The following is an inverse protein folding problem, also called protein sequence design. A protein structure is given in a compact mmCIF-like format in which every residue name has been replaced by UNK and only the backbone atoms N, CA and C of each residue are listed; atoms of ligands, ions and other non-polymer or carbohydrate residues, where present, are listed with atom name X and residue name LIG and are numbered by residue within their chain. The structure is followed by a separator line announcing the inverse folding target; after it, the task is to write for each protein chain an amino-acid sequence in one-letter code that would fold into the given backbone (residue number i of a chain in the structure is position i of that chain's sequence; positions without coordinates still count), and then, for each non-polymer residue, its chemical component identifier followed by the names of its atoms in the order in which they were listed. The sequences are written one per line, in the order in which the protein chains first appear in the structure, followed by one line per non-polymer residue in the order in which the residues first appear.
data_IF_661062101010
#
_entry.id   IF_661062101010
#
_cell.length_a   1.000
_cell.length_b   1.000
_cell.length_c   1.000
_cell.angle_alpha   90.00
_cell.angle_beta   90.00
_cell.angle_gamma   90.00
#
_symmetry.space_group_name_H-M   'P 1'
#
loop_
_entity.id
_entity.type
_entity.pdbx_description
1 polymer ?
#
# COMPACT_ATOMS: atom_id res chain seq x y z
N UNK A 1 28.26 -26.29 -56.37
CA UNK A 1 27.36 -25.48 -55.57
C UNK A 1 26.08 -25.63 -55.37
N UNK A 2 25.66 -25.70 -54.36
CA UNK A 2 24.26 -25.88 -53.47
C UNK A 2 24.42 -25.51 -52.35
N UNK A 3 23.94 -24.08 -52.36
CA UNK A 3 23.11 -23.47 -51.17
C UNK A 3 21.52 -23.83 -50.86
N UNK A 4 21.50 -24.07 -49.84
CA UNK A 4 19.98 -24.08 -49.45
C UNK A 4 19.64 -23.91 -48.12
N UNK A 5 18.66 -22.64 -47.23
CA UNK A 5 18.53 -22.13 -46.35
C UNK A 5 18.89 -23.22 -45.00
N UNK A 6 19.41 -23.12 -43.85
CA UNK A 6 19.09 -23.42 -42.78
C UNK A 6 18.09 -22.62 -41.89
N UNK A 7 17.18 -22.76 -42.61
CA UNK A 7 15.67 -21.97 -41.55
C UNK A 7 15.84 -22.07 -40.59
N UNK A 8 15.94 -21.10 -39.60
CA UNK A 8 15.92 -21.55 -37.86
C UNK A 8 14.58 -22.03 -37.64
N UNK A 9 14.28 -23.27 -37.47
CA UNK A 9 12.62 -23.54 -36.73
C UNK A 9 13.12 -23.05 -35.32
N UNK A 10 13.11 -22.06 -35.31
CA UNK A 10 11.96 -20.76 -34.02
C UNK A 10 10.96 -21.61 -33.38
N UNK A 11 11.00 -23.08 -33.62
CA UNK A 11 9.86 -24.03 -32.65
C UNK A 11 8.62 -23.26 -32.16
N UNK A 12 7.64 -22.60 -32.32
CA UNK A 12 6.55 -21.81 -31.40
C UNK A 12 6.10 -22.61 -30.29
N UNK A 13 6.89 -23.81 -30.39
CA UNK A 13 6.70 -24.97 -29.49
C UNK A 13 7.38 -24.99 -28.31
N UNK A 14 8.80 -24.18 -28.28
CA UNK A 14 9.91 -23.83 -27.23
C UNK A 14 9.31 -22.42 -26.38
N UNK A 15 9.45 -21.25 -27.45
CA UNK A 15 8.67 -19.74 -26.46
C UNK A 15 7.52 -20.22 -25.65
N UNK A 16 6.79 -21.06 -26.14
CA UNK A 16 5.66 -21.31 -24.99
C UNK A 16 5.85 -21.74 -23.86
N UNK A 17 6.68 -22.34 -23.50
CA UNK A 17 7.30 -22.74 -22.32
C UNK A 17 8.40 -21.97 -21.67
N UNK A 18 8.58 -20.62 -21.82
CA UNK A 18 9.54 -19.51 -21.92
C UNK A 18 8.68 -18.55 -21.50
N UNK A 19 7.34 -17.63 -21.86
CA UNK A 19 6.93 -16.85 -22.21
C UNK A 19 5.38 -16.97 -20.67
N UNK A 20 5.29 -18.25 -20.59
CA UNK A 20 3.93 -18.51 -19.71
C UNK A 20 4.35 -18.58 -18.25
N UNK A 21 5.39 -18.91 -18.13
CA UNK A 21 5.57 -18.46 -16.37
C UNK A 21 5.80 -16.88 -16.07
N UNK A 22 6.75 -16.14 -16.91
CA UNK A 22 7.20 -14.74 -16.90
C UNK A 22 5.57 -13.94 -16.84
N UNK A 23 4.54 -14.35 -17.57
CA UNK A 23 3.54 -13.80 -17.70
C UNK A 23 2.67 -14.20 -16.09
N UNK A 24 2.69 -15.17 -15.77
CA UNK A 24 2.34 -15.68 -14.27
C UNK A 24 2.47 -15.16 -13.03
N UNK A 25 3.97 -14.73 -13.50
CA UNK A 25 5.00 -14.04 -12.93
C UNK A 25 4.21 -12.35 -12.41
N UNK A 26 3.72 -11.64 -13.68
CA UNK A 26 3.39 -10.50 -13.22
C UNK A 26 1.86 -10.09 -13.07
N UNK A 27 1.17 -11.36 -13.19
CA UNK A 27 -0.33 -11.43 -12.39
C UNK A 27 -0.40 -11.32 -10.82
N UNK A 28 0.60 -11.62 -10.57
CA UNK A 28 0.81 -11.55 -8.65
C UNK A 28 0.91 -10.32 -8.27
N UNK A 29 1.20 -9.40 -8.45
CA UNK A 29 1.19 -8.01 -7.90
C UNK A 29 -0.29 -6.98 -8.28
N UNK A 30 -0.53 -6.41 -7.33
CA UNK A 30 -0.78 -5.34 -6.26
C UNK A 30 -1.38 -6.16 -5.06
N UNK A 31 -0.86 -6.91 -3.94
CA UNK A 31 -1.51 -7.50 -3.00
C UNK A 31 -0.52 -6.61 -1.89
N UNK A 32 0.81 -5.91 -1.98
CA UNK A 32 0.90 -5.24 -0.58
C UNK A 32 0.93 -3.84 -0.54
N UNK A 33 -0.21 -3.46 -1.06
CA UNK A 33 -0.54 -2.01 -0.85
C UNK A 33 -1.18 -2.13 1.13
N UNK A 34 -0.21 -2.05 1.69
CA UNK A 34 -0.04 -2.06 3.10
C UNK A 34 -1.61 -0.81 3.67
N UNK A 35 -1.93 -1.41 4.18
CA UNK A 35 -3.18 -0.43 4.70
C UNK A 35 -2.56 0.84 5.48
N UNK A 36 -2.64 1.90 5.76
CA UNK A 36 -1.87 3.38 6.67
C UNK A 36 -3.01 3.68 7.11
N UNK A 37 -2.89 3.62 8.27
CA UNK A 37 -3.21 4.71 9.07
C UNK A 37 -2.35 6.05 9.70
N UNK A 38 -2.72 7.10 9.55
CA UNK A 38 -1.76 8.22 10.19
C UNK A 38 -2.73 9.20 11.32
N UNK A 39 -2.02 8.64 12.27
CA UNK A 39 -2.70 9.37 13.74
C UNK A 39 -2.25 11.25 13.23
N UNK A 40 -3.10 12.02 13.61
CA UNK A 40 -2.74 13.66 13.69
C UNK A 40 -3.40 14.01 14.80
N UNK A 41 -2.87 15.21 15.81
CA UNK A 41 -3.02 15.98 16.87
C UNK A 41 -3.39 17.38 16.22
N UNK A 42 -4.68 18.00 16.52
CA UNK A 42 -5.23 19.05 16.34
C UNK A 42 -3.84 20.21 17.35
N UNK A 43 -3.55 21.43 17.35
CA UNK A 43 -3.40 22.16 17.98
C UNK A 43 -4.02 23.37 18.57
N UNK A 44 -3.50 24.22 19.01
CA UNK A 44 -4.13 25.20 19.84
C UNK A 44 -5.10 26.24 18.64
N UNK A 45 -4.49 26.31 17.55
CA UNK A 45 -5.04 27.01 16.21
C UNK A 45 -5.74 26.61 15.30
N UNK A 46 -5.72 24.87 15.51
CA UNK A 46 -6.78 24.36 14.71
C UNK A 46 -6.24 23.68 13.57
N UNK A 47 -5.13 24.08 13.33
CA UNK A 47 -3.69 23.05 12.67
C UNK A 47 -3.61 21.58 13.11
N UNK A 48 -3.86 20.09 11.93
CA UNK A 48 -3.69 19.55 12.45
C UNK A 48 -2.08 18.82 11.95
N UNK A 49 -1.19 18.16 12.86
CA UNK A 49 0.14 17.81 13.10
C UNK A 49 0.04 16.09 12.85
N UNK A 50 1.32 15.85 12.14
CA UNK A 50 1.29 14.44 12.24
C UNK A 50 2.18 13.98 13.79
N UNK A 51 1.69 13.01 14.17
CA UNK A 51 1.95 12.24 15.34
C UNK A 51 2.50 10.56 15.14
N UNK A 52 1.73 9.87 14.47
CA UNK A 52 2.30 8.28 13.74
C UNK A 52 1.74 8.05 12.99
N UNK A 53 2.38 7.13 12.59
CA UNK A 53 1.98 5.95 11.43
C UNK A 53 1.17 4.43 12.12
N UNK A 54 0.72 3.86 11.21
CA UNK A 54 0.62 2.48 12.06
C UNK A 54 0.01 2.11 10.95
N UNK A 55 0.21 0.55 10.35
CA UNK A 55 -0.71 -0.46 9.86
C UNK A 55 -1.67 -1.24 10.12
N UNK A 56 -2.21 -1.31 11.32
CA UNK A 56 -3.54 -1.87 11.85
C UNK A 56 -4.25 -0.81 12.51
N UNK A 57 -5.05 -1.21 12.14
CA UNK A 57 -6.55 -0.50 12.19
C UNK A 57 -6.92 -0.13 13.81
N UNK A 58 -6.99 -1.15 14.18
CA UNK A 58 -7.32 -1.64 16.06
C UNK A 58 -6.08 -0.80 17.04
N UNK A 59 -5.15 -0.57 16.38
CA UNK A 59 -3.78 -0.16 16.79
C UNK A 59 -4.29 1.05 16.99
N UNK A 60 -4.31 1.62 15.59
CA UNK A 60 -4.49 3.09 15.34
C UNK A 60 -5.58 3.99 16.27
N UNK A 61 -6.88 3.22 16.39
CA UNK A 61 -7.64 3.67 16.76
C UNK A 61 -7.53 3.86 19.15
N UNK A 62 -6.59 2.63 19.34
CA UNK A 62 -6.60 2.30 20.70
C UNK A 62 -5.48 3.22 20.61
N UNK A 63 -4.58 3.60 20.18
CA UNK A 63 -3.48 4.87 20.26
C UNK A 63 -4.15 5.82 20.23
N UNK A 64 -5.06 6.42 19.45
CA UNK A 64 -5.77 7.85 19.14
C UNK A 64 -6.34 8.41 20.30
N UNK A 65 -7.77 7.53 20.89
CA UNK A 65 -8.01 6.89 22.05
C UNK A 65 -7.43 7.48 23.22
N UNK A 66 -5.98 6.53 23.14
CA UNK A 66 -5.87 6.57 24.89
C UNK A 66 -5.13 8.08 24.59
N UNK A 67 -4.10 8.45 23.01
CA UNK A 67 -3.58 9.71 23.34
C UNK A 67 -4.63 11.03 23.65
N UNK A 68 -6.02 11.11 23.01
CA UNK A 68 -7.09 11.99 22.96
C UNK A 68 -7.10 12.24 24.64
N UNK A 69 -7.45 11.19 25.28
CA UNK A 69 -7.25 11.25 26.66
C UNK A 69 -6.36 12.09 27.59
N UNK A 70 -5.40 11.20 26.71
CA UNK A 70 -4.45 11.92 27.90
C UNK A 70 -3.66 12.87 27.50
N UNK A 71 -3.69 13.76 26.51
CA UNK A 71 -2.79 15.14 26.18
C UNK A 71 -4.39 15.99 26.16
N UNK A 72 -5.72 15.78 26.54
CA UNK A 72 -6.89 16.69 25.96
C UNK A 72 -7.25 17.35 24.86
N UNK A 73 -6.26 16.58 23.65
CA UNK A 73 -6.60 17.19 22.11
C UNK A 73 -7.26 16.27 21.54
N UNK A 74 -8.14 16.73 20.56
CA UNK A 74 -8.53 16.31 19.23
C UNK A 74 -7.46 15.34 18.77
N UNK A 75 -7.52 14.29 18.51
CA UNK A 75 -7.37 13.08 17.49
C UNK A 75 -7.85 13.10 16.37
N UNK A 76 -7.32 12.78 14.61
CA UNK A 76 -8.27 12.49 13.62
C UNK A 76 -6.80 11.32 13.22
N UNK A 77 -8.05 9.84 12.49
CA UNK A 77 -6.94 9.23 11.94
C UNK A 77 -7.36 9.51 10.31
N UNK A 78 -6.24 9.76 9.27
CA UNK A 78 -6.13 9.73 8.24
C UNK A 78 -5.70 8.34 7.31
N UNK A 79 -6.16 8.10 6.02
CA UNK A 79 -5.87 6.68 5.59
C UNK A 79 -3.87 7.46 4.65
N UNK A 80 -3.52 6.30 3.85
CA UNK A 80 -2.54 6.84 3.51
C UNK A 80 -2.27 8.08 1.73
N UNK A 81 -3.82 8.41 1.62
CA UNK A 81 -4.09 9.19 0.42
C UNK A 81 -4.42 10.51 1.16
N UNK A 82 -4.56 10.38 2.36
CA UNK A 82 -4.83 11.49 3.65
C UNK A 82 -6.41 11.68 3.46
N UNK A 83 -7.61 10.58 3.71
CA UNK A 83 -8.65 10.84 3.66
C UNK A 83 -8.81 10.62 5.35
N UNK A 84 -9.99 11.54 5.54
CA UNK A 84 -10.35 11.61 6.91
C UNK A 84 -11.39 9.66 7.29
N UNK A 85 -10.90 8.80 7.68
CA UNK A 85 -10.98 7.90 8.43
C UNK A 85 -12.15 8.28 9.88
N UNK A 86 -11.58 9.07 10.67
CA UNK A 86 -12.26 8.76 12.09
C UNK A 86 -12.00 10.45 12.46
N UNK A 87 -12.31 10.93 13.59
CA UNK A 87 -12.34 11.88 14.68
C UNK A 87 -12.33 11.62 15.84
N UNK A 88 -11.47 11.13 16.92
CA UNK A 88 -11.61 11.30 18.22
C UNK A 88 -11.41 12.29 18.88
N UNK A 89 -12.31 12.16 19.50
CA UNK A 89 -12.42 13.65 20.94
C UNK A 89 -12.04 12.77 22.11
N UNK A 90 -11.20 13.70 23.02
CA UNK A 90 -10.85 13.27 24.85
C UNK A 90 -11.76 13.13 25.12
#
# INVERSE_FOLDING_TARGET
MKWIHQSQDLDGRLMRFLLLPLLLLLLTAPALAQMKFVLQYQDQFGKWHRYQEKHNEGDAYRTAKARAAATGKRFRIVDGDGNLLDLVSP
#
